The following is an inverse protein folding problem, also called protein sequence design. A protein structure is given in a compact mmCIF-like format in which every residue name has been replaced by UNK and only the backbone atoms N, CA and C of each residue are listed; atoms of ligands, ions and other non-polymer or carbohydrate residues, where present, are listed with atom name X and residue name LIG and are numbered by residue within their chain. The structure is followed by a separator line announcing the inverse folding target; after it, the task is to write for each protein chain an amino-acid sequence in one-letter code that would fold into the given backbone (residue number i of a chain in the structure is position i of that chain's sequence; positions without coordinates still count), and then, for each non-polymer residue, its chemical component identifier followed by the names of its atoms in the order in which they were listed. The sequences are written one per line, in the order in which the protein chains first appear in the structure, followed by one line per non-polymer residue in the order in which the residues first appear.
data_IF_536885890087
#
_entry.id   IF_536885890087
#
_cell.length_a   1.000
_cell.length_b   1.000
_cell.length_c   1.000
_cell.angle_alpha   90.00
_cell.angle_beta   90.00
_cell.angle_gamma   90.00
#
_symmetry.space_group_name_H-M   'P 1'
#
loop_
_entity.id
_entity.type
_entity.pdbx_description
1 polymer ?
#
# COMPACT_ATOMS: atom_id res chain seq x y z
N UNK A 1 -13.89 7.02 9.26
CA UNK A 1 -13.96 9.13 9.24
C UNK A 1 -14.24 8.60 7.44
N UNK A 2 -15.85 9.14 7.25
CA UNK A 2 -16.06 9.19 5.63
C UNK A 2 -15.86 9.65 4.77
N UNK A 3 -15.17 9.88 3.73
CA UNK A 3 -15.14 10.54 2.61
C UNK A 3 -16.04 11.22 1.59
N UNK A 4 -17.18 10.76 2.01
CA UNK A 4 -18.63 11.29 1.38
C UNK A 4 -18.93 12.76 1.93
N UNK A 5 -18.04 12.56 3.25
CA UNK A 5 -18.17 14.18 4.27
C UNK A 5 -17.36 15.54 3.41
N UNK A 6 -17.59 16.13 2.74
CA UNK A 6 -17.42 17.37 2.17
C UNK A 6 -15.94 18.15 2.86
N UNK A 7 -16.32 17.93 4.75
CA UNK A 7 -14.83 18.78 5.39
C UNK A 7 -13.96 18.02 5.77
N UNK A 8 -14.17 16.32 5.12
CA UNK A 8 -12.91 15.49 5.69
C UNK A 8 -12.30 15.53 4.55
N UNK A 9 -12.48 15.92 2.83
CA UNK A 9 -11.89 15.53 1.76
C UNK A 9 -10.57 16.60 2.00
N UNK A 10 -10.24 17.75 2.66
CA UNK A 10 -9.38 18.19 3.04
C UNK A 10 -8.58 17.63 4.18
N UNK A 11 -8.59 16.88 4.41
CA UNK A 11 -8.01 16.32 5.94
C UNK A 11 -7.70 15.06 4.83
N UNK A 12 -8.16 14.27 3.77
CA UNK A 12 -7.69 12.87 3.12
C UNK A 12 -6.39 13.33 2.25
N UNK A 13 -6.77 14.78 1.59
CA UNK A 13 -5.73 15.46 0.93
C UNK A 13 -4.91 15.68 1.44
N UNK A 14 -4.69 16.57 2.42
CA UNK A 14 -3.68 16.94 3.31
C UNK A 14 -2.29 15.88 3.92
N UNK A 15 -3.10 14.34 4.39
CA UNK A 15 -2.64 12.81 4.79
C UNK A 15 -1.80 12.94 3.39
N UNK A 16 -2.64 12.83 2.35
CA UNK A 16 -1.96 12.56 0.92
C UNK A 16 -0.44 12.90 0.68
N UNK A 17 -0.87 14.32 1.03
CA UNK A 17 0.02 15.49 0.63
C UNK A 17 1.37 15.38 1.66
N UNK A 18 0.83 15.24 2.70
CA UNK A 18 2.84 14.83 3.75
C UNK A 18 3.06 13.66 4.00
N UNK A 19 2.36 12.46 3.27
CA UNK A 19 2.71 11.63 3.01
C UNK A 19 3.98 11.39 1.51
N UNK A 20 3.16 12.19 0.32
CA UNK A 20 4.36 12.38 -0.83
C UNK A 20 5.26 13.80 0.37
N UNK A 21 5.28 14.40 1.03
CA UNK A 21 6.57 15.60 1.18
C UNK A 21 7.44 14.78 1.98
N UNK A 22 6.92 13.75 3.19
CA UNK A 22 7.78 13.08 4.13
C UNK A 22 9.19 11.79 2.76
N UNK A 23 8.29 11.45 1.64
CA UNK A 23 8.61 10.71 1.12
C UNK A 23 10.01 11.28 0.29
N UNK A 24 9.17 12.59 -0.13
CA UNK A 24 10.74 13.50 -1.54
C UNK A 24 11.38 13.99 0.02
N UNK A 25 11.43 13.86 0.77
CA UNK A 25 12.63 14.15 1.67
C UNK A 25 13.49 12.89 2.25
N UNK A 26 12.92 11.69 1.77
CA UNK A 26 13.91 10.42 1.86
C UNK A 26 13.26 9.69 3.32
N UNK A 27 12.08 10.06 4.05
CA UNK A 27 11.49 9.96 5.37
C UNK A 27 11.02 8.72 5.02
N UNK A 28 11.30 7.33 4.33
CA UNK A 28 10.26 6.58 4.22
C UNK A 28 9.80 5.68 5.05
N UNK A 29 10.33 5.30 6.14
CA UNK A 29 9.27 5.21 7.31
C UNK A 29 8.45 5.69 7.91
N UNK A 30 8.50 6.73 7.80
CA UNK A 30 7.56 8.27 8.41
C UNK A 30 6.49 8.13 7.40
N UNK A 31 6.66 8.02 5.70
CA UNK A 31 5.48 8.05 5.08
C UNK A 31 5.04 6.50 4.62
N UNK A 32 5.46 5.45 5.16
CA UNK A 32 4.28 4.43 5.05
C UNK A 32 4.13 4.02 6.35
N UNK A 33 4.13 4.64 7.14
CA UNK A 33 2.92 4.64 8.56
C UNK A 33 1.57 5.64 8.12
N UNK A 34 2.57 7.27 7.90
CA UNK A 34 1.16 7.58 7.34
C UNK A 34 0.08 7.18 5.72
N UNK A 35 0.72 6.18 5.10
CA UNK A 35 0.05 5.61 4.09
C UNK A 35 -0.52 4.67 5.22
N UNK A 36 0.11 3.89 5.58
CA UNK A 36 -1.18 2.62 7.10
C UNK A 36 -2.32 3.48 7.40
N UNK A 37 -1.89 5.08 7.72
CA UNK A 37 -2.96 5.61 8.88
C UNK A 37 -3.81 6.14 7.18
N UNK A 38 -3.77 6.57 6.26
CA UNK A 38 -4.94 6.81 5.62
C UNK A 38 -5.90 5.74 4.98
N UNK A 39 -4.67 4.36 4.53
CA UNK A 39 -5.49 3.24 4.37
C UNK A 39 -6.58 2.74 5.92
N UNK A 40 -6.16 2.73 6.95
CA UNK A 40 -6.60 2.45 8.26
C UNK A 40 -8.14 3.46 8.07
N UNK A 41 -8.16 4.74 8.11
CA UNK A 41 -9.27 5.35 7.72
C UNK A 41 -10.69 5.13 6.77
N UNK A 42 -9.87 4.63 6.01
CA UNK A 42 -11.25 4.06 4.40
C UNK A 42 -10.75 3.12 4.18
N UNK A 43 -10.70 1.54 4.92
CA UNK A 43 -10.11 0.44 4.48
C UNK A 43 -10.45 -0.07 2.84
N UNK A 44 -12.00 0.32 2.78
CA UNK A 44 -12.87 -0.32 1.27
C UNK A 44 -12.70 0.60 0.06
N UNK A 45 -12.20 2.37 0.71
CA UNK A 45 -11.75 3.13 -1.17
C UNK A 45 -10.80 3.71 -1.30
N UNK A 46 -9.63 3.79 -0.79
CA UNK A 46 -8.52 4.41 -0.98
C UNK A 46 -9.01 4.99 -2.25
N UNK A 47 -9.57 6.29 -1.55
CA UNK A 47 -9.57 7.79 -2.74
C UNK A 47 -8.76 8.12 -3.16
N UNK A 48 -7.36 7.56 -2.54
CA UNK A 48 -6.32 8.74 -2.39
C UNK A 48 -5.29 7.92 -3.46
N UNK A 49 -5.51 7.06 -3.79
CA UNK A 49 -5.07 5.59 -4.51
C UNK A 49 -3.57 5.28 -4.10
N UNK A 50 -3.78 5.56 -2.37
CA UNK A 50 -2.58 5.08 -1.84
C UNK A 50 -1.73 3.82 -1.92
N UNK A 51 -2.41 2.84 -2.29
CA UNK A 51 -2.53 1.84 -2.64
C UNK A 51 -1.40 1.47 -3.91
N UNK A 52 -0.92 2.02 -5.04
CA UNK A 52 -0.38 2.19 -5.91
C UNK A 52 0.66 3.06 -5.46
N UNK A 53 1.02 3.39 -4.26
CA UNK A 53 2.44 4.17 -4.06
C UNK A 53 3.28 3.24 -2.36
N UNK A 54 2.37 2.38 -1.78
CA UNK A 54 2.39 1.73 -0.40
C UNK A 54 3.60 0.62 -0.87
N UNK A 55 3.75 0.14 -1.83
CA UNK A 55 4.64 -0.71 -2.04
C UNK A 55 5.93 -0.45 -2.23
N UNK A 56 6.15 0.77 -2.85
CA UNK A 56 7.74 1.35 -2.79
C UNK A 56 7.93 2.00 -1.34
N UNK A 57 7.44 2.44 -0.75
CA UNK A 57 7.24 2.82 0.80
C UNK A 57 7.67 1.61 1.75
N UNK A 58 7.35 0.59 1.70
CA UNK A 58 7.23 -0.87 2.19
C UNK A 58 8.83 -1.91 1.42
N UNK A 59 8.94 -1.33 0.34
CA UNK A 59 10.18 -1.63 0.08
C UNK A 59 11.53 -1.14 0.72
N UNK A 60 11.46 0.18 0.52
CA UNK A 60 11.84 1.22 0.87
C UNK A 60 12.26 1.29 2.34
N UNK A 61 11.74 1.35 2.96
CA UNK A 61 11.32 0.93 4.75
C UNK A 61 11.76 -0.34 5.43
N UNK A 62 12.15 -1.23 4.23
CA UNK A 62 12.47 -2.33 4.78
C UNK A 62 11.26 -3.32 5.55
N UNK A 63 9.87 -2.85 5.62
CA UNK A 63 8.48 -3.66 5.73
C UNK A 63 8.23 -4.38 4.65
N UNK A 64 9.14 -5.14 4.22
CA UNK A 64 8.81 -6.28 3.34
C UNK A 64 7.64 -7.45 3.67
N UNK A 65 7.61 -7.89 4.98
CA UNK A 65 6.64 -8.64 5.52
C UNK A 65 5.13 -7.80 5.47
N UNK A 66 4.75 -6.47 4.85
CA UNK A 66 3.35 -5.74 5.04
C UNK A 66 3.00 -6.69 3.71
N UNK A 67 3.83 -6.57 2.77
CA UNK A 67 3.30 -6.50 1.17
C UNK A 67 3.13 -8.03 1.52
N UNK A 68 3.59 -8.94 1.95
CA UNK A 68 3.53 -10.44 1.65
C UNK A 68 1.97 -10.76 2.35
N UNK A 69 1.50 -9.83 3.70
CA UNK A 69 0.55 -9.81 4.13
C UNK A 69 -0.88 -9.27 3.71
N UNK A 70 -0.21 -8.37 3.14
CA UNK A 70 -1.26 -7.58 1.79
C UNK A 70 -1.49 -8.85 0.89
N UNK A 71 -0.69 -9.48 0.28
CA UNK A 71 -1.05 -10.27 -1.19
C UNK A 71 -2.10 -11.32 -0.54
N UNK A 72 -0.97 -11.90 0.79
CA UNK A 72 -2.18 -13.39 1.31
C UNK A 72 -3.71 -12.91 1.54
N UNK A 73 -3.74 -11.66 1.97
CA UNK A 73 -5.17 -11.11 2.78
C UNK A 73 -6.08 -11.04 1.25
N UNK A 74 -5.35 -11.17 0.06
CA UNK A 74 -6.70 -11.33 -1.28
C UNK A 74 -7.42 -10.18 -1.27
N UNK A 75 -7.24 -8.95 -0.41
CA UNK A 75 -8.51 -7.66 -0.49
C UNK A 75 -8.77 -7.35 -1.80
N UNK A 76 -10.17 -7.29 -2.01
CA UNK A 76 -10.51 -6.35 -3.04
C UNK A 76 -10.09 -5.37 -3.62
N UNK A 77 -9.99 -4.99 -5.06
CA UNK A 77 -9.56 -3.68 -5.39
C UNK A 77 -11.00 -3.04 -5.52
N UNK A 78 -11.49 -2.40 -4.81
CA UNK A 78 -12.50 -1.27 -4.86
C UNK A 78 -12.30 0.36 -5.90
N UNK A 79 -12.67 0.07 -6.71
CA UNK A 79 -13.01 1.19 -7.32
C UNK A 79 -13.71 2.54 -7.19
N UNK A 80 -13.38 3.22 -6.41
CA UNK A 80 -14.81 4.23 -6.35
C UNK A 80 -15.03 5.27 -7.42
N UNK A 81 -14.19 5.31 -8.09
CA UNK A 81 -14.05 5.76 -9.62
C UNK A 81 -14.79 6.06 -10.26
N UNK A 82 -15.15 4.09 -10.80
CA UNK A 82 -16.22 4.13 -11.62
C UNK A 82 -17.62 4.92 -11.42
N UNK A 83 -18.22 5.64 -10.48
CA UNK A 83 -19.63 5.90 -9.92
C UNK A 83 -19.85 6.86 -9.79
N UNK A 84 -18.76 8.02 -9.93
CA UNK A 84 -18.83 9.01 -9.96
C UNK A 84 -18.88 9.90 -11.84
N UNK A 85 -18.89 9.23 -12.83
CA UNK A 85 -18.64 9.90 -13.73
C UNK A 85 -19.66 8.99 -14.90
N UNK A 86 -20.93 9.72 -14.39
CA UNK A 86 -22.60 9.53 -15.28
C UNK A 86 -22.75 11.00 -16.10
N UNK A 87 -21.65 11.30 -16.25
CA UNK A 87 -21.89 12.54 -17.15
C UNK A 87 -20.58 12.88 -18.22
N UNK A 88 -21.73 12.48 -19.57
CA UNK A 88 -21.14 12.59 -21.06
C UNK A 88 -19.98 12.33 -21.32
N UNK A 89 -20.02 10.95 -22.36
CA UNK A 89 -19.23 11.12 -23.92
C UNK A 89 -18.12 10.22 -23.94
N UNK A 90 -18.02 8.48 -23.93
CA UNK A 90 -17.44 7.86 -24.94
C UNK A 90 -15.90 8.45 -25.33
N UNK A 91 -14.71 7.41 -24.99
CA UNK A 91 -14.54 6.31 -25.73
C UNK A 91 -13.66 5.24 -25.27
N UNK A 92 -14.44 4.21 -25.71
CA UNK A 92 -13.99 2.82 -25.78
C UNK A 92 -12.73 2.04 -25.35
N UNK A 93 -12.84 1.18 -24.14
CA UNK A 93 -12.13 -0.28 -23.91
C UNK A 93 -12.37 -0.65 -22.38
N UNK A 94 -12.87 -1.83 -21.91
CA UNK A 94 -13.08 -3.06 -22.01
C UNK A 94 -13.90 -3.14 -21.27
N UNK A 95 -15.22 -3.97 -21.54
CA UNK A 95 -16.07 -4.77 -20.94
C UNK A 95 -15.34 -5.84 -20.54
N UNK A 96 -15.02 -6.30 -19.08
CA UNK A 96 -14.56 -7.64 -18.90
C UNK A 96 -15.24 -7.88 -17.02
N UNK A 97 -15.98 -9.49 -17.78
CA UNK A 97 -16.41 -10.57 -17.04
C UNK A 97 -16.18 -10.94 -15.81
N UNK A 98 -16.96 -10.63 -14.53
CA UNK A 98 -16.56 -11.96 -13.71
C UNK A 98 -15.00 -12.68 -12.29
N UNK A 99 -15.13 -12.14 -11.86
CA UNK A 99 -14.39 -13.09 -10.85
C UNK A 99 -12.68 -13.00 -10.65
N UNK A 100 -11.99 -12.59 -11.31
CA UNK A 100 -11.00 -13.24 -10.91
C UNK A 100 -9.73 -11.69 -11.48
N UNK A 101 -10.39 -10.54 -11.67
CA UNK A 101 -10.25 -9.34 -11.74
C UNK A 101 -9.95 -8.59 -11.27
N UNK A 102 -9.98 -8.88 -9.22
CA UNK A 102 -10.59 -7.82 -8.69
C UNK A 102 -9.68 -7.99 -7.25
N UNK A 103 -8.57 -9.04 -7.62
CA UNK A 103 -7.57 -9.04 -6.33
C UNK A 103 -6.37 -8.11 -6.47
N UNK A 104 -6.49 -7.18 -5.41
CA UNK A 104 -4.71 -6.35 -5.49
C UNK A 104 -3.64 -7.25 -5.74
N UNK A 105 -3.36 -9.05 -5.79
CA UNK A 105 -2.28 -9.51 -6.63
C UNK A 105 -2.13 -9.45 -8.02
N UNK A 106 -2.90 -8.83 -8.81
CA UNK A 106 -2.72 -8.84 -10.16
C UNK A 106 -2.84 -7.56 -10.89
N UNK A 107 -2.22 -6.55 -9.34
CA UNK A 107 -1.52 -5.13 -10.33
C UNK A 107 0.21 -5.83 -10.68
N UNK A 108 0.76 -5.23 -11.77
CA UNK A 108 2.36 -5.53 -11.87
C UNK A 108 2.82 -5.42 -10.96
N UNK A 109 2.88 -3.96 -10.85
CA UNK A 109 3.85 -3.23 -9.88
C UNK A 109 3.69 -4.23 -8.24
N UNK A 110 2.84 -4.62 -7.76
CA UNK A 110 2.72 -5.33 -6.73
C UNK A 110 3.55 -6.70 -6.73
N UNK A 111 3.35 -7.28 -7.81
CA UNK A 111 3.74 -8.80 -7.99
C UNK A 111 4.95 -8.85 -8.43
N UNK A 112 5.57 -7.43 -8.62
CA UNK A 112 6.85 -7.01 -9.00
C UNK A 112 7.71 -6.98 -7.78
N UNK A 113 6.82 -6.11 -6.87
CA UNK A 113 7.57 -5.48 -5.42
C UNK A 113 7.60 -6.81 -4.39
N UNK A 114 6.13 -7.76 -4.53
CA UNK A 114 6.44 -8.89 -3.73
C UNK A 114 7.41 -10.09 -3.94
N UNK A 115 7.72 -10.23 -5.29
CA UNK A 115 8.96 -10.89 -5.92
C UNK A 115 10.63 -10.32 -5.76
N UNK A 116 10.79 -9.00 -5.05
CA UNK A 116 11.68 -8.28 -4.65
C UNK A 116 11.37 -8.63 -3.23
N UNK A 117 10.79 -8.80 -2.55
CA UNK A 117 10.44 -8.51 -1.08
C UNK A 117 10.93 -9.76 -0.77
N UNK A 118 10.68 -10.66 -1.21
CA UNK A 118 10.97 -12.43 -1.17
C UNK A 118 12.57 -12.57 -1.31
N UNK A 119 13.25 -11.92 -2.32
CA UNK A 119 14.39 -11.84 -2.64
C UNK A 119 15.09 -10.98 -1.38
N UNK A 120 14.74 -9.75 -0.59
CA UNK A 120 14.83 -8.86 0.17
C UNK A 120 15.19 -9.79 1.82
N UNK A 121 13.59 -10.61 2.06
CA UNK A 121 13.98 -11.42 3.59
C UNK A 121 14.95 -12.78 3.08
N UNK A 122 15.59 -12.90 4.17
CA UNK A 122 16.74 -14.19 4.40
C UNK A 122 15.26 -15.40 4.64
N UNK A 123 15.28 -16.53 3.44
CA UNK A 123 14.04 -17.65 3.42
C UNK A 123 15.15 -18.20 4.57
N UNK A 124 13.78 -18.37 5.75
CA UNK A 124 14.21 -19.42 7.28
C UNK A 124 14.35 -20.49 6.47
N UNK A 125 15.60 -21.14 6.45
CA UNK A 125 15.65 -22.62 6.38
C UNK A 125 16.31 -23.46 7.42
N UNK A 126 15.46 -22.44 8.77
CA UNK A 126 15.15 -23.29 9.79
C UNK A 126 14.33 -22.37 10.92
N UNK A 127 13.57 -22.70 11.64
CA UNK A 127 13.20 -21.71 12.92
C UNK A 127 13.98 -20.76 13.54
N UNK A 128 15.52 -21.63 13.97
CA UNK A 128 16.15 -20.71 15.02
C UNK A 128 16.34 -19.44 14.46
N UNK A 129 16.89 -18.91 12.22
CA UNK A 129 16.96 -17.85 11.90
C UNK A 129 15.83 -16.83 11.79
N UNK A 130 14.68 -17.54 12.06
CA UNK A 130 13.72 -16.83 12.28
C UNK A 130 14.09 -15.62 13.46
N UNK A 131 14.07 -15.82 14.54
CA UNK A 131 14.55 -14.71 15.72
C UNK A 131 16.05 -14.32 15.45
N UNK A 132 16.68 -14.47 14.67
CA UNK A 132 18.49 -13.39 14.79
C UNK A 132 17.91 -12.60 13.67
N UNK A 133 16.89 -12.92 12.96
CA UNK A 133 16.48 -12.00 11.39
C UNK A 133 15.96 -10.51 11.81
N UNK A 134 14.61 -11.11 13.30
CA UNK A 134 13.85 -10.37 13.25
C UNK A 134 14.80 -8.95 14.29
N UNK A 135 16.15 -9.82 15.26
CA UNK A 135 16.64 -8.83 16.15
C UNK A 135 17.63 -8.02 15.12
N UNK A 136 17.94 -8.43 13.92
CA UNK A 136 18.96 -7.47 13.01
C UNK A 136 17.64 -6.28 12.69
N UNK A 137 16.71 -6.30 12.18
CA UNK A 137 15.38 -5.92 11.73
C UNK A 137 15.33 -4.51 12.55
N UNK A 138 15.48 -5.05 13.68
CA UNK A 138 14.90 -4.49 14.83
C UNK A 138 15.61 -3.27 15.61
N UNK A 139 17.41 -4.01 15.34
CA UNK A 139 18.30 -2.93 15.90
C UNK A 139 18.46 -2.42 14.51
N UNK A 140 18.40 -2.19 13.31
CA UNK A 140 18.24 -1.00 12.39
C UNK A 140 17.59 -0.13 12.58
N UNK A 141 16.69 -0.10 13.35
CA UNK A 141 15.42 0.72 13.89
C UNK A 141 15.83 1.52 15.69
N UNK A 142 17.08 1.02 15.96
CA UNK A 142 16.80 1.79 17.45
C UNK A 142 18.29 2.76 17.08
N UNK A 143 18.95 3.28 16.09
CA UNK A 143 20.11 3.79 15.83
C UNK A 143 19.77 5.30 15.62
N UNK A 144 18.42 5.54 16.21
CA UNK A 144 17.74 6.66 16.03
C UNK A 144 16.95 7.16 16.99
N UNK A 145 17.00 6.95 18.11
CA UNK A 145 16.69 7.70 19.57
C UNK A 145 17.38 8.74 20.10
#
# INVERSE_FOLDING_TARGET
MDIQIEHNAGFFRALFLLMKQVGRRGCMRSAFETAKLLLSLDPQGDPMNVLLAIDYYALTSRQCQFLIDLFDSKTPVVDRFASAEAGSKKKAGKKTSSNASETIAMLPNLQFSLALAQYVLPRPQSVDSMLLVYQELTHCGSAFS
#
